data_IF_217693182910
#
_entry.id   IF_217693182910
#
_cell.length_a   1.000
_cell.length_b   1.000
_cell.length_c   1.000
_cell.angle_alpha   90.00
_cell.angle_beta   90.00
_cell.angle_gamma   90.00
#
_symmetry.space_group_name_H-M   'P 1'
#
loop_
_entity.id
_entity.type
_entity.pdbx_description
1 polymer ?
#
# COMPACT_ATOMS: atom_id res chain seq x y z
N UNK A 1 0.19 -24.62 -13.39
CA UNK A 1 0.26 -23.31 -12.72
C UNK A 1 1.85 -23.19 -12.35
N UNK A 2 2.41 -22.34 -12.88
CA UNK A 2 4.09 -22.13 -12.33
C UNK A 2 4.19 -21.65 -10.30
N UNK A 3 4.95 -22.11 -10.04
CA UNK A 3 5.00 -21.61 -8.64
C UNK A 3 6.05 -21.00 -8.12
N UNK A 4 5.98 -19.42 -7.66
CA UNK A 4 6.80 -18.98 -7.85
C UNK A 4 6.93 -18.65 -6.31
N UNK A 5 8.34 -18.42 -5.47
CA UNK A 5 8.06 -18.90 -4.30
C UNK A 5 7.88 -17.18 -4.01
N UNK A 6 7.58 -16.72 -2.72
CA UNK A 6 7.70 -15.23 -2.39
C UNK A 6 8.19 -14.55 -2.03
N UNK A 7 9.24 -15.46 -1.09
CA UNK A 7 10.68 -15.23 -0.75
C UNK A 7 11.75 -14.96 -1.34
N UNK A 8 11.31 -15.62 -2.95
CA UNK A 8 12.20 -15.26 -3.80
C UNK A 8 11.74 -14.08 -5.13
N UNK A 9 10.36 -13.26 -4.89
CA UNK A 9 9.67 -11.94 -5.49
C UNK A 9 10.22 -10.91 -4.20
N UNK A 10 10.27 -11.08 -2.97
CA UNK A 10 10.51 -10.16 -2.22
C UNK A 10 12.00 -9.88 -2.19
N UNK A 11 13.03 -11.00 -2.22
CA UNK A 11 14.54 -10.38 -2.85
C UNK A 11 14.74 -9.87 -4.14
N UNK A 12 13.57 -9.74 -4.85
CA UNK A 12 13.73 -8.89 -6.48
C UNK A 12 13.27 -7.57 -5.82
N UNK A 13 12.68 -7.18 -4.80
CA UNK A 13 12.42 -5.96 -4.48
C UNK A 13 13.75 -5.00 -4.77
N UNK A 14 13.57 -3.43 -5.14
CA UNK A 14 14.79 -2.79 -4.58
C UNK A 14 14.98 -2.67 -3.04
N UNK A 15 15.48 -2.09 -2.52
CA UNK A 15 15.09 -1.61 -1.15
C UNK A 15 14.38 -0.74 -0.33
N UNK A 16 13.94 0.53 -1.27
CA UNK A 16 12.77 1.26 -0.82
C UNK A 16 11.26 0.51 -0.53
N UNK A 17 11.07 -0.14 -2.12
CA UNK A 17 9.44 -1.22 -1.88
C UNK A 17 9.64 -1.90 -0.97
N UNK A 18 11.08 -2.92 -0.80
CA UNK A 18 11.16 -4.04 0.36
C UNK A 18 10.69 -3.44 1.78
N UNK A 19 11.64 -1.86 2.08
CA UNK A 19 11.35 -1.06 3.20
C UNK A 19 10.01 -0.80 3.39
N UNK A 20 8.92 -0.28 2.16
CA UNK A 20 7.82 0.23 2.60
C UNK A 20 7.08 -0.95 2.50
N UNK A 21 7.13 -2.44 2.10
CA UNK A 21 6.26 -3.56 2.55
C UNK A 21 7.07 -3.78 4.14
N UNK A 22 8.20 -4.09 4.88
CA UNK A 22 7.87 -4.14 5.75
C UNK A 22 7.75 -3.42 6.96
N UNK A 23 7.26 -2.10 6.60
CA UNK A 23 6.77 -1.37 6.99
C UNK A 23 5.60 -1.32 7.34
N UNK A 24 4.63 -1.97 5.96
CA UNK A 24 3.53 -2.18 5.88
C UNK A 24 2.89 -3.57 6.88
N UNK A 25 3.77 -4.44 7.02
CA UNK A 25 3.94 -5.49 7.64
C UNK A 25 3.28 -4.82 8.98
N UNK A 26 4.31 -3.97 9.37
CA UNK A 26 4.42 -3.67 10.95
C UNK A 26 3.05 -2.68 11.18
N UNK A 27 2.56 -1.79 10.27
CA UNK A 27 1.31 -1.20 10.71
C UNK A 27 -0.19 -2.64 10.96
N UNK A 28 0.26 -3.04 9.54
CA UNK A 28 -0.87 -4.53 9.05
C UNK A 28 -0.89 -5.19 10.36
N UNK A 29 0.33 -5.63 11.31
CA UNK A 29 0.14 -5.86 12.76
C UNK A 29 -0.64 -5.31 13.87
N UNK A 30 -0.13 -3.83 13.96
CA UNK A 30 0.07 -2.79 15.04
C UNK A 30 -2.22 -2.85 14.62
N UNK A 31 -2.38 -2.93 13.47
CA UNK A 31 -4.02 -2.40 13.52
C UNK A 31 -4.75 -3.69 13.40
N UNK A 32 -4.31 -5.08 13.50
CA UNK A 32 -4.85 -6.20 13.53
C UNK A 32 -5.72 -6.57 11.94
N UNK A 33 -4.77 -5.96 10.71
CA UNK A 33 -5.74 -5.88 9.77
C UNK A 33 -5.28 -7.96 9.41
N UNK A 34 -6.19 -8.17 8.34
CA UNK A 34 -6.10 -10.05 8.19
C UNK A 34 -5.24 -9.99 7.02
N UNK A 35 -4.43 -9.25 6.20
CA UNK A 35 -3.39 -9.53 5.23
C UNK A 35 -2.92 -8.07 5.23
N UNK A 36 -1.52 -8.19 4.15
CA UNK A 36 -1.09 -6.30 3.54
C UNK A 36 -1.51 -6.93 2.67
N UNK A 37 -2.12 -5.73 2.27
CA UNK A 37 -2.73 -5.43 0.50
C UNK A 37 -1.86 -4.16 -0.04
N UNK A 38 -2.12 -4.14 -1.34
CA UNK A 38 -1.64 -3.03 -2.25
C UNK A 38 -1.63 -1.82 -1.69
N UNK A 39 -2.41 -1.01 -1.19
CA UNK A 39 -3.22 -0.28 -0.42
C UNK A 39 -2.07 0.39 0.81
N UNK A 40 -2.06 -1.09 1.81
CA UNK A 40 -0.90 -0.45 3.04
C UNK A 40 0.71 -0.29 2.21
N UNK A 41 0.90 -1.29 1.58
CA UNK A 41 2.40 -0.71 1.07
C UNK A 41 2.05 0.36 0.17
N UNK A 42 1.37 0.88 -0.83
CA UNK A 42 0.95 2.14 -1.71
C UNK A 42 1.57 3.53 -0.28
N UNK A 43 0.69 2.94 0.85
CA UNK A 43 0.61 4.46 2.24
C UNK A 43 1.97 4.92 2.04
N UNK A 44 2.94 3.62 2.91
CA UNK A 44 4.37 3.72 3.29
C UNK A 44 5.23 3.87 1.96
N UNK A 45 4.84 4.04 0.78
CA UNK A 45 5.98 4.45 -0.43
C UNK A 45 5.22 5.83 -0.62
N UNK A 46 4.18 6.29 0.00
CA UNK A 46 3.58 7.87 -0.31
C UNK A 46 4.17 8.31 0.65
N UNK A 47 4.18 7.91 1.76
CA UNK A 47 5.13 8.77 2.98
C UNK A 47 6.61 8.69 3.10
N UNK A 48 6.99 7.96 2.14
CA UNK A 48 8.74 7.97 1.73
C UNK A 48 8.86 8.82 1.03
N UNK A 49 9.76 10.41 1.43
CA UNK A 49 10.05 11.35 0.46
C UNK A 49 10.93 11.54 -0.65
N UNK A 50 10.43 11.48 -1.92
CA UNK A 50 10.86 11.05 -3.22
C UNK A 50 10.95 9.74 -3.87
N UNK A 51 9.77 8.58 -2.81
CA UNK A 51 9.52 7.45 -3.76
C UNK A 51 8.66 7.83 -4.84
N UNK A 52 9.03 6.59 -5.57
CA UNK A 52 8.67 6.45 -7.51
C UNK A 52 6.80 6.90 -6.93
N UNK A 53 6.42 6.36 -6.45
CA UNK A 53 4.81 6.44 -5.96
C UNK A 53 4.49 8.41 -5.22
N UNK A 54 5.16 8.47 -4.53
CA UNK A 54 4.82 10.07 -4.77
C UNK A 54 5.29 11.21 -5.73
N UNK A 55 6.41 10.48 -6.32
CA UNK A 55 6.76 11.64 -7.80
C UNK A 55 5.96 11.70 -8.52
N UNK A 56 5.36 10.42 -8.80
CA UNK A 56 4.11 9.99 -10.46
C UNK A 56 3.03 10.91 -9.41
N UNK A 57 2.50 10.44 -8.65
CA UNK A 57 1.30 11.53 -7.73
C UNK A 57 1.69 13.13 -7.90
N UNK A 58 2.88 13.51 -7.71
CA UNK A 58 2.96 14.65 -8.42
C UNK A 58 3.07 15.71 -9.58
N UNK A 59 3.56 14.06 -10.17
CA UNK A 59 3.38 14.33 -11.96
C UNK A 59 2.32 14.53 -12.34
N UNK A 60 1.06 14.02 -12.05
CA UNK A 60 0.34 13.39 -12.76
C UNK A 60 -1.39 14.20 -12.01
N UNK A 61 -0.50 15.38 -11.46
CA UNK A 61 -1.20 16.02 -10.91
C UNK A 61 -2.49 15.76 -9.52
N UNK A 62 -2.09 14.31 -9.20
CA UNK A 62 -2.63 13.45 -8.05
C UNK A 62 -2.05 14.39 -7.05
N UNK A 63 -2.77 14.97 -5.69
CA UNK A 63 -2.90 15.41 -4.42
C UNK A 63 -2.05 14.64 -3.61
N UNK A 64 -1.20 14.18 -3.03
CA UNK A 64 -0.75 13.47 -1.92
C UNK A 64 -1.54 13.19 -1.11
N UNK A 65 -2.37 14.03 -0.53
CA UNK A 65 -3.51 13.82 0.44
C UNK A 65 -4.11 13.11 0.07
N UNK A 66 -5.19 13.55 -0.96
CA UNK A 66 -6.34 12.92 -1.91
C UNK A 66 -5.81 10.99 -2.09
N UNK A 67 -4.66 10.98 -2.21
CA UNK A 67 -4.05 9.32 -2.55
C UNK A 67 -4.09 8.74 -1.66
N UNK A 68 -3.58 9.62 -0.15
CA UNK A 68 -3.42 8.97 0.90
C UNK A 68 -4.81 8.48 1.70
N UNK A 69 -5.85 9.55 1.49
CA UNK A 69 -7.16 9.51 2.01
C UNK A 69 -7.71 8.04 1.53
N UNK A 70 -7.66 8.22 -0.10
CA UNK A 70 -8.30 6.91 -0.94
C UNK A 70 -7.49 5.64 -0.68
N UNK A 71 -6.31 5.33 -0.32
CA UNK A 71 -5.45 4.53 -0.31
C UNK A 71 -5.85 3.68 1.28
N UNK A 72 -6.22 5.14 2.50
CA UNK A 72 -6.64 4.94 3.75
C UNK A 72 -8.20 3.80 3.98
N UNK A 73 -8.95 4.45 3.30
CA UNK A 73 -10.03 4.01 2.73
C UNK A 73 -10.40 2.34 1.73
N UNK A 74 -9.10 2.20 1.16
CA UNK A 74 -9.32 0.83 0.50
C UNK A 74 -8.45 0.02 1.55
N UNK A 75 -7.60 0.25 2.90
CA UNK A 75 -6.69 -0.52 3.36
C UNK A 75 -8.11 -1.27 4.51
N UNK A 76 -8.57 -0.29 5.29
CA UNK A 76 -9.73 -0.95 6.26
C UNK A 76 -10.80 -0.88 5.51
N UNK A 77 -11.36 -2.15 4.65
CA UNK A 77 -12.66 -2.03 4.06
C UNK A 77 -14.18 -2.44 4.99
N UNK A 78 -13.81 -2.58 6.11
CA UNK A 78 -14.32 -2.78 7.48
C UNK A 78 -15.44 -1.74 8.10
N UNK A 79 -15.25 -0.26 7.21
CA UNK A 79 -15.75 0.96 7.63
C UNK A 79 -16.88 0.71 6.09
N UNK A 80 -16.89 0.63 5.09
CA UNK A 80 -17.85 -0.13 4.06
C UNK A 80 -19.12 -0.67 4.57
N UNK A 81 -20.13 -0.52 5.41
CA UNK A 81 -21.27 -0.63 5.15
C UNK A 81 -21.68 -0.66 3.90
N UNK A 82 -22.00 -1.87 3.43
CA UNK A 82 -22.59 -2.39 1.98
C UNK A 82 -23.63 -1.46 1.28
N UNK A 83 -23.44 -0.21 1.45
CA UNK A 83 -24.27 0.90 0.83
C UNK A 83 -24.80 0.46 -0.61
N UNK A 84 -25.74 -0.17 -0.82
CA UNK A 84 -26.53 -0.45 -1.85
C UNK A 84 -26.04 0.03 -3.19
N UNK A 85 -25.30 -1.04 -4.40
CA UNK A 85 -25.53 -0.56 -6.15
C UNK A 85 -27.39 -1.07 -6.15
N UNK A 86 -28.23 -0.11 -6.94
CA UNK A 86 -29.32 -0.68 -6.95
C UNK A 86 -29.40 -2.15 -7.94
#
# INVERSE_FOLDING_TARGET
MIQIDLATLVKRLNPFAKQALEMAASECMSQQASEITVAHVLLQMLAIPRNDVRVIAERTGISAEDLRQALTVESYPGGRSAEGYP
#
